data_IF_720329006517
#
_entry.id   IF_720329006517
#
_cell.length_a   1.000
_cell.length_b   1.000
_cell.length_c   1.000
_cell.angle_alpha   90.00
_cell.angle_beta   90.00
_cell.angle_gamma   90.00
#
_symmetry.space_group_name_H-M   'P 1'
#
loop_
_entity.id
_entity.type
_entity.pdbx_description
1 polymer ?
#
# COMPACT_ATOMS: atom_id res chain seq x y z
N UNK A 1 23.82 -3.14 5.76
CA UNK A 1 22.66 -2.30 5.39
C UNK A 1 22.22 -3.57 4.20
N UNK A 2 20.82 -4.00 4.74
CA UNK A 2 20.51 -5.08 2.91
C UNK A 2 19.94 -3.75 1.85
N UNK A 3 19.58 -4.19 0.74
CA UNK A 3 19.26 -3.11 -0.21
C UNK A 3 17.48 -3.30 -0.02
N UNK A 4 16.88 -2.30 0.09
CA UNK A 4 15.45 -2.29 0.25
C UNK A 4 14.69 -2.54 -1.13
N UNK A 5 13.70 -3.22 -1.38
CA UNK A 5 12.75 -3.42 -3.03
C UNK A 5 13.17 -2.31 -3.48
N UNK A 6 12.78 -1.33 -2.99
CA UNK A 6 12.65 0.26 -4.16
C UNK A 6 13.82 0.72 -4.61
N UNK A 7 15.47 0.23 -3.68
CA UNK A 7 16.97 0.77 -3.95
C UNK A 7 17.29 -0.59 -5.18
N UNK A 8 16.49 -1.75 -5.04
CA UNK A 8 16.78 -2.76 -6.09
C UNK A 8 15.91 -2.54 -7.61
N UNK A 9 14.78 -2.21 -7.32
CA UNK A 9 13.89 -1.37 -8.85
C UNK A 9 14.97 -0.45 -9.35
N UNK A 10 15.00 0.34 -8.46
CA UNK A 10 15.66 2.01 -9.20
C UNK A 10 17.15 1.62 -9.21
N UNK A 11 17.50 0.73 -9.18
CA UNK A 11 18.74 0.06 -9.13
C UNK A 11 19.07 -0.66 -10.73
N UNK A 12 18.05 -1.43 -11.13
CA UNK A 12 17.95 -1.92 -12.33
C UNK A 12 17.37 -1.22 -13.56
N UNK A 13 15.98 -0.02 -12.78
CA UNK A 13 15.73 1.03 -13.91
C UNK A 13 15.32 1.78 -13.41
N UNK A 14 16.12 3.13 -13.33
CA UNK A 14 16.33 4.46 -12.56
C UNK A 14 15.21 5.07 -12.95
N UNK A 15 14.17 5.00 -14.32
CA UNK A 15 13.42 5.71 -14.72
C UNK A 15 11.99 4.95 -14.24
N UNK A 16 12.22 4.04 -13.71
CA UNK A 16 10.83 2.87 -12.70
C UNK A 16 10.21 4.13 -12.02
N UNK A 17 8.81 4.32 -12.23
CA UNK A 17 8.26 5.05 -10.89
C UNK A 17 7.94 4.70 -9.95
N UNK A 18 8.37 4.99 -8.44
CA UNK A 18 8.11 3.96 -7.72
C UNK A 18 7.44 4.68 -6.36
N UNK A 19 6.28 4.55 -6.01
CA UNK A 19 5.43 5.55 -4.97
C UNK A 19 4.96 4.49 -4.08
N UNK A 20 4.81 4.71 -2.50
CA UNK A 20 3.96 4.22 -1.20
C UNK A 20 2.81 5.15 -0.77
N UNK A 21 2.08 4.94 -0.11
CA UNK A 21 0.90 5.17 0.54
C UNK A 21 0.92 4.52 1.67
N UNK A 22 0.46 4.88 2.83
CA UNK A 22 0.85 4.47 3.57
C UNK A 22 -0.11 5.30 4.91
N UNK A 23 -0.98 4.60 5.84
CA UNK A 23 -1.74 5.09 6.82
C UNK A 23 -0.94 5.23 8.30
N UNK A 24 0.59 4.84 8.23
CA UNK A 24 0.94 3.91 9.81
C UNK A 24 2.35 4.91 9.58
N UNK A 25 2.64 6.08 10.59
CA UNK A 25 4.11 6.83 9.91
C UNK A 25 5.26 6.27 10.33
N UNK A 26 5.59 4.97 11.15
CA UNK A 26 6.17 4.42 11.34
C UNK A 26 6.89 3.53 9.86
N UNK A 27 6.16 3.59 8.80
CA UNK A 27 6.76 2.90 7.73
C UNK A 27 7.69 4.09 6.82
N UNK A 28 7.71 5.76 7.17
CA UNK A 28 8.13 6.78 7.10
C UNK A 28 9.83 6.53 7.11
N UNK A 29 10.15 5.85 7.98
CA UNK A 29 11.62 5.59 8.47
C UNK A 29 12.33 4.02 7.62
N UNK A 30 11.19 3.55 7.29
CA UNK A 30 11.56 2.19 5.89
C UNK A 30 11.73 2.82 5.18
N UNK A 31 11.02 3.45 4.15
CA UNK A 31 11.41 4.36 3.38
C UNK A 31 12.81 4.84 2.74
N UNK A 32 13.72 4.57 1.37
CA UNK A 32 14.65 5.65 0.81
C UNK A 32 13.74 6.66 0.18
N UNK A 33 13.58 7.52 1.32
CA UNK A 33 13.02 8.68 0.71
C UNK A 33 14.01 9.37 -0.55
N UNK A 34 14.81 9.46 -0.77
CA UNK A 34 15.44 9.73 -2.02
C UNK A 34 15.03 9.63 -3.10
N UNK A 35 14.85 8.20 -2.96
CA UNK A 35 14.28 7.14 -4.58
C UNK A 35 13.07 7.07 -4.49
N UNK A 36 12.33 7.81 -3.98
CA UNK A 36 10.99 7.92 -3.73
C UNK A 36 10.24 9.16 -4.93
N UNK A 37 9.32 8.37 -5.81
CA UNK A 37 8.80 9.24 -6.45
C UNK A 37 7.52 9.97 -6.18
N UNK A 38 6.95 9.12 -5.05
CA UNK A 38 5.85 9.46 -4.59
C UNK A 38 5.85 8.98 -3.38
N UNK A 39 5.61 9.85 -2.02
CA UNK A 39 5.43 9.38 -1.04
C UNK A 39 4.48 10.30 -0.12
N UNK A 40 3.51 9.28 0.11
CA UNK A 40 2.34 9.49 0.53
C UNK A 40 1.72 9.21 2.15
N UNK A 41 2.54 10.07 3.50
CA UNK A 41 1.73 9.71 4.30
C UNK A 41 0.51 10.31 4.92
N UNK A 42 -0.39 9.42 5.47
CA UNK A 42 -1.86 9.40 5.69
C UNK A 42 -1.80 9.16 7.44
N UNK A 43 -2.49 9.67 8.30
CA UNK A 43 -2.56 9.77 9.63
C UNK A 43 -3.08 8.93 10.13
N UNK A 44 -3.56 7.97 10.41
CA UNK A 44 -4.84 6.78 11.08
C UNK A 44 -5.91 6.92 9.98
N UNK A 45 -6.26 7.04 9.01
CA UNK A 45 -7.35 7.50 7.69
C UNK A 45 -7.40 6.37 7.38
N UNK A 46 -7.80 5.32 7.31
CA UNK A 46 -7.50 4.12 6.03
C UNK A 46 -8.49 4.12 5.01
N UNK A 47 -9.58 4.98 5.14
CA UNK A 47 -10.35 5.45 3.83
C UNK A 47 -9.61 6.48 2.66
N UNK A 48 -9.10 7.57 3.81
CA UNK A 48 -8.32 8.46 2.80
C UNK A 48 -6.99 8.13 1.82
N UNK A 49 -6.19 6.79 2.84
CA UNK A 49 -5.29 6.05 2.47
C UNK A 49 -5.57 5.30 1.06
N UNK A 50 -7.06 4.60 0.98
CA UNK A 50 -7.45 4.07 -0.08
C UNK A 50 -7.26 4.96 -1.28
N UNK A 51 -8.11 6.18 -0.87
CA UNK A 51 -8.16 7.00 -2.27
C UNK A 51 -7.08 7.76 -2.60
N UNK A 52 -6.33 8.04 -1.86
CA UNK A 52 -4.73 8.28 -2.25
C UNK A 52 -4.40 7.30 -3.11
N UNK A 53 -3.96 5.83 -2.62
CA UNK A 53 -3.69 4.81 -3.88
C UNK A 53 -4.40 4.41 -4.73
N UNK A 54 -5.83 4.76 -5.04
CA UNK A 54 -6.52 4.96 -6.29
C UNK A 54 -6.13 5.79 -6.81
N UNK A 55 -5.84 6.87 -6.58
CA UNK A 55 -5.74 8.29 -7.40
C UNK A 55 -4.00 8.31 -8.02
N UNK A 56 -3.47 7.80 -6.97
CA UNK A 56 -2.02 7.49 -7.48
C UNK A 56 -1.93 6.15 -8.51
N UNK A 57 -2.54 5.35 -8.80
CA UNK A 57 -2.61 4.38 -9.85
C UNK A 57 -3.77 5.11 -10.65
N UNK A 58 -4.68 5.82 -10.88
CA UNK A 58 -5.52 6.21 -11.85
C UNK A 58 -4.37 7.74 -12.60
N UNK A 59 -4.00 8.20 -11.96
CA UNK A 59 -2.65 9.60 -12.90
C UNK A 59 -1.65 9.24 -12.61
N UNK A 60 -0.87 8.36 -11.81
CA UNK A 60 0.58 8.59 -12.17
C UNK A 60 0.96 6.71 -12.63
N UNK A 61 0.29 5.58 -12.53
CA UNK A 61 0.49 4.10 -13.17
C UNK A 61 1.66 4.20 -12.46
N UNK A 62 2.15 4.00 -11.26
CA UNK A 62 3.85 3.73 -11.12
C UNK A 62 4.28 2.29 -11.32
N UNK A 63 5.19 2.36 -11.84
CA UNK A 63 6.01 0.77 -11.84
C UNK A 63 5.96 -0.35 -10.43
N UNK A 64 5.88 0.28 -9.78
CA UNK A 64 5.95 0.15 -7.68
C UNK A 64 4.88 0.70 -7.38
N UNK A 65 3.93 0.06 -6.51
CA UNK A 65 3.40 0.92 -5.50
C UNK A 65 3.37 -0.14 -4.72
N UNK A 66 3.55 0.68 -3.14
CA UNK A 66 3.77 0.14 -1.63
C UNK A 66 2.72 0.79 -1.01
N UNK A 67 1.30 -0.07 -0.47
CA UNK A 67 0.51 0.41 0.15
C UNK A 67 0.41 -0.10 1.20
N UNK A 68 0.25 0.27 2.50
CA UNK A 68 -0.13 -0.02 3.82
C UNK A 68 -1.22 0.59 4.24
N UNK A 69 -1.79 -0.51 4.96
CA UNK A 69 -2.99 0.57 6.12
C UNK A 69 -2.77 -0.32 7.75
N UNK A 70 -2.70 0.40 8.65
CA UNK A 70 -2.27 0.18 9.93
C UNK A 70 -3.32 -0.64 10.62
N UNK A 71 -4.38 -0.44 10.21
CA UNK A 71 -5.81 -2.07 10.57
C UNK A 71 -5.28 -3.30 9.54
N UNK A 72 -5.64 -4.28 10.20
CA UNK A 72 -6.43 -4.56 11.47
C UNK A 72 -5.58 -4.42 12.78
N UNK A 73 -3.91 -4.42 12.82
CA UNK A 73 -3.18 -4.35 13.83
C UNK A 73 -3.40 -3.82 14.90
N UNK A 74 -3.89 -2.47 14.70
CA UNK A 74 -4.62 -1.35 15.59
C UNK A 74 -5.88 -2.48 16.47
N UNK A 75 -6.46 -2.43 16.19
CA UNK A 75 -7.63 -3.62 16.50
C UNK A 75 -7.05 -4.96 16.89
N UNK A 76 -6.41 -4.95 17.01
CA UNK A 76 -5.77 -6.39 17.35
C UNK A 76 -5.09 -6.03 18.54
N UNK A 77 -4.54 -4.92 18.75
CA UNK A 77 -3.80 -4.18 20.33
C UNK A 77 -5.06 -3.75 21.03
N UNK A 78 -5.97 -3.26 20.63
CA UNK A 78 -6.74 -2.46 21.39
C UNK A 78 -7.81 -3.66 22.10
N UNK A 79 -8.28 -4.77 21.45
CA UNK A 79 -9.54 -5.44 21.55
C UNK A 79 -8.85 -7.17 21.53
N UNK A 80 -7.92 -7.51 21.22
CA UNK A 80 -7.01 -8.84 20.65
C UNK A 80 -7.75 -9.35 19.17
N UNK A 81 -6.36 -10.04 19.15
CA UNK A 81 -6.82 -10.94 17.72
C UNK A 81 -7.94 -12.18 17.42
N UNK A 82 -8.54 -12.14 18.84
CA UNK A 82 -9.87 -12.96 18.51
C UNK A 82 -11.07 -12.52 18.82
N UNK A 83 -10.94 -11.26 18.38
CA UNK A 83 -12.20 -10.60 19.22
C UNK A 83 -13.15 -10.09 17.72
N UNK A 84 -14.32 -9.82 17.91
CA UNK A 84 -15.19 -9.73 17.19
C UNK A 84 -15.15 -7.85 16.69
N UNK A 85 -14.68 -6.98 17.28
CA UNK A 85 -14.20 -5.95 16.66
C UNK A 85 -12.53 -6.24 15.81
N UNK A 86 -11.81 -7.32 16.01
CA UNK A 86 -10.88 -7.27 15.10
C UNK A 86 -11.80 -7.94 13.35
N UNK A 87 -12.31 -8.99 13.34
CA UNK A 87 -13.08 -9.60 12.48
C UNK A 87 -13.69 -8.54 11.62
N UNK A 88 -14.57 -7.41 12.65
CA UNK A 88 -14.72 -6.34 11.41
C UNK A 88 -13.97 -5.59 11.08
N UNK A 89 -12.89 -5.63 11.55
CA UNK A 89 -11.92 -4.57 10.83
C UNK A 89 -11.36 -5.34 9.68
N UNK A 90 -11.25 -6.35 9.61
CA UNK A 90 -10.46 -7.45 8.80
C UNK A 90 -11.70 -7.19 7.68
N UNK A 91 -12.64 -7.42 7.93
CA UNK A 91 -14.23 -7.35 6.42
C UNK A 91 -13.44 -5.70 6.23
N UNK A 92 -13.15 -4.73 6.67
CA UNK A 92 -13.38 -3.18 6.22
C UNK A 92 -12.09 -3.41 5.30
N UNK A 93 -10.84 -4.06 5.60
CA UNK A 93 -9.55 -4.28 5.04
C UNK A 93 -10.20 -4.90 3.73
N UNK A 94 -10.92 -6.16 3.41
CA UNK A 94 -11.05 -6.63 2.50
C UNK A 94 -11.97 -6.07 1.60
N UNK A 95 -12.63 -5.06 2.24
CA UNK A 95 -13.33 -4.20 1.03
C UNK A 95 -12.18 -2.89 0.61
N UNK A 96 -10.90 -2.35 1.36
CA UNK A 96 -10.41 -1.39 1.24
C UNK A 96 -9.71 -2.21 0.00
N UNK A 97 -9.00 -3.34 0.42
CA UNK A 97 -8.67 -4.21 -0.87
C UNK A 97 -9.12 -3.98 -2.08
N UNK A 98 -10.34 -4.33 -2.13
CA UNK A 98 -11.26 -4.63 -3.41
C UNK A 98 -11.65 -3.36 -3.60
N UNK A 99 -11.35 -2.49 -3.46
CA UNK A 99 -11.32 -1.28 -3.92
C UNK A 99 -9.67 -0.40 -5.00
N UNK A 100 -8.66 -0.81 -4.52
CA UNK A 100 -7.98 -0.82 -5.16
C UNK A 100 -7.56 -1.14 -6.30
N UNK A 101 -7.85 -3.48 -5.73
CA UNK A 101 -7.72 -3.42 -7.13
C UNK A 101 -8.88 -3.35 -8.10
N UNK A 102 -10.06 -2.53 -8.02
CA UNK A 102 -10.60 -2.09 -8.82
C UNK A 102 -10.23 -0.84 -9.40
N UNK A 103 -9.65 -0.01 -8.62
CA UNK A 103 -9.17 0.93 -9.82
C UNK A 103 -7.80 0.75 -10.45
N UNK A 104 -6.97 -0.22 -10.22
CA UNK A 104 -6.14 -1.21 -11.42
C UNK A 104 -6.70 -1.24 -12.54
N UNK A 105 -7.89 -2.46 -12.62
CA UNK A 105 -8.62 -2.26 -13.60
C UNK A 105 -9.35 -1.51 -14.43
N UNK A 106 -10.09 -0.60 -13.41
CA UNK A 106 -10.29 0.65 -14.17
C UNK A 106 -9.31 1.52 -14.88
N UNK A 107 -8.29 1.34 -14.48
CA UNK A 107 -6.91 2.57 -14.94
C UNK A 107 -6.66 1.16 -16.22
N UNK A 108 -7.20 -0.04 -16.54
CA UNK A 108 -6.39 -1.15 -17.49
C UNK A 108 -5.11 -1.91 -17.68
N UNK A 109 -4.37 -1.47 -16.29
CA UNK A 109 -3.43 -2.50 -16.51
C UNK A 109 -3.33 -3.54 -15.07
N UNK A 110 -4.60 -4.13 -14.90
CA UNK A 110 -4.70 -5.25 -14.39
C UNK A 110 -3.90 -6.56 -15.17
N UNK A 111 -3.44 -6.40 -16.66
CA UNK A 111 -2.83 -7.82 -17.34
C UNK A 111 -1.62 -7.72 -16.74
N UNK A 112 -1.23 -6.47 -16.80
CA UNK A 112 0.20 -6.40 -16.61
C UNK A 112 0.47 -6.11 -14.57
N UNK A 113 -0.32 -5.90 -14.00
CA UNK A 113 -0.65 -6.02 -12.64
C UNK A 113 -0.19 -7.30 -12.16
N UNK A 114 1.00 -7.49 -11.12
CA UNK A 114 0.67 -8.40 -10.42
C UNK A 114 0.50 -7.90 -8.43
N UNK A 115 -0.20 -8.50 -7.94
CA UNK A 115 -0.39 -8.54 -6.84
C UNK A 115 0.19 -9.10 -5.54
N UNK A 116 0.73 -9.11 -4.65
CA UNK A 116 1.13 -9.23 -3.53
C UNK A 116 0.57 -8.81 -2.13
N UNK A 117 0.10 -9.88 -1.91
CA UNK A 117 -0.57 -9.49 -0.08
C UNK A 117 0.61 -10.05 1.00
N UNK A 118 0.78 -9.26 2.07
CA UNK A 118 1.26 -9.85 3.24
C UNK A 118 0.28 -9.57 4.35
N UNK A 119 0.26 -10.68 5.35
CA UNK A 119 -0.66 -10.57 6.89
C UNK A 119 -0.27 -9.32 7.60
N UNK A 120 -0.92 -8.32 8.08
CA UNK A 120 -0.56 -6.98 8.65
C UNK A 120 -0.57 -6.24 7.05
N UNK A 121 -1.71 -5.71 6.78
CA UNK A 121 -2.12 -5.49 5.56
C UNK A 121 -1.10 -4.56 4.74
N UNK A 122 -0.14 -4.65 4.41
CA UNK A 122 0.65 -4.42 2.86
C UNK A 122 -0.06 -4.87 1.53
N UNK A 123 -0.09 -4.03 0.22
CA UNK A 123 -0.46 -4.64 -0.46
C UNK A 123 0.64 -3.71 -1.64
N UNK A 124 0.92 -4.70 -2.34
CA UNK A 124 2.34 -4.60 -3.31
C UNK A 124 2.03 -4.71 -4.87
N UNK A 125 2.40 -3.87 -5.69
CA UNK A 125 1.44 -3.44 -6.81
C UNK A 125 2.65 -3.29 -7.79
N UNK A 126 2.92 -4.37 -8.89
CA UNK A 126 3.31 -4.24 -10.00
C UNK A 126 3.17 -3.97 -11.01
N UNK A 127 3.45 -3.47 -12.44
CA UNK A 127 2.80 -3.73 -13.53
C UNK A 127 3.99 -4.52 -14.44
#
# INVERSE_FOLDING_TARGET
>A
MFPSIFSVIKKNNAAAKVAAVYSWEGISYLLEKPIMDIDIAIKGNEDETVAQAIKVIQTEKPDFLFVHFDQPDGAGHEFGHDSPEYYKELEKVDARLGAVEKAVRDAGIEKETLFMRRGNPSLICFP
#
